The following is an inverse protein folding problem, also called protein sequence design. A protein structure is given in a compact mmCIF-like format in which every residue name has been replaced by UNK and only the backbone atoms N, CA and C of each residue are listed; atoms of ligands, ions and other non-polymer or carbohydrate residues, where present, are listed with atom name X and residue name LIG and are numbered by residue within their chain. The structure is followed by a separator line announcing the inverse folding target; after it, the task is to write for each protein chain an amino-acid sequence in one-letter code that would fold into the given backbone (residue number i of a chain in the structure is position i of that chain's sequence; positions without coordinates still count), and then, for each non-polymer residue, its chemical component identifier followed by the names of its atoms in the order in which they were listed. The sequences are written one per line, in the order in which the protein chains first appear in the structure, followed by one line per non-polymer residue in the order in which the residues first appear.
data_IF_149494415536
#
_entry.id   IF_149494415536
#
_cell.length_a   1.000
_cell.length_b   1.000
_cell.length_c   1.000
_cell.angle_alpha   90.00
_cell.angle_beta   90.00
_cell.angle_gamma   90.00
#
_symmetry.space_group_name_H-M   'P 1'
#
loop_
_entity.id
_entity.type
_entity.pdbx_description
1 polymer ?
#
# COMPACT_ATOMS: atom_id res chain seq x y z
N UNK A 1 -28.45 12.31 -15.00
CA UNK A 1 -28.30 10.99 -16.18
C UNK A 1 -27.06 11.50 -16.56
N UNK A 2 -26.32 12.30 -16.55
CA UNK A 2 -24.55 12.46 -17.27
C UNK A 2 -23.71 11.63 -16.42
N UNK A 3 -23.88 11.92 -14.96
CA UNK A 3 -23.06 11.43 -13.98
C UNK A 3 -23.09 9.58 -13.94
N UNK A 4 -24.09 9.28 -13.55
CA UNK A 4 -24.57 8.02 -13.67
C UNK A 4 -24.09 7.70 -15.16
N UNK A 5 -24.04 7.94 -15.94
CA UNK A 5 -23.37 7.12 -17.54
C UNK A 5 -21.85 7.17 -17.31
N UNK A 6 -21.61 8.03 -17.17
CA UNK A 6 -20.00 8.54 -16.86
C UNK A 6 -19.61 7.12 -16.01
N UNK A 7 -20.32 7.07 -14.47
CA UNK A 7 -19.88 5.85 -14.02
C UNK A 7 -19.80 4.44 -14.06
N UNK A 8 -21.29 4.64 -15.08
CA UNK A 8 -21.13 2.61 -15.84
C UNK A 8 -20.32 2.69 -16.84
N UNK A 9 -19.90 4.00 -17.54
CA UNK A 9 -18.94 3.60 -18.74
C UNK A 9 -17.52 3.43 -17.74
N UNK A 10 -16.97 4.00 -16.91
CA UNK A 10 -15.93 3.94 -16.19
C UNK A 10 -16.38 2.39 -15.52
N UNK A 11 -17.31 1.62 -14.82
CA UNK A 11 -17.06 0.77 -13.95
C UNK A 11 -17.04 -0.62 -15.21
N UNK A 12 -17.57 0.03 -16.35
CA UNK A 12 -17.40 -1.21 -17.54
C UNK A 12 -16.33 -1.29 -17.96
N UNK A 13 -15.15 0.01 -18.10
CA UNK A 13 -13.93 -0.04 -18.36
C UNK A 13 -12.89 -0.71 -17.48
N UNK A 14 -13.00 -0.48 -16.17
CA UNK A 14 -12.25 -0.79 -15.29
C UNK A 14 -12.52 -3.09 -15.13
N UNK A 15 -13.65 -3.26 -15.33
CA UNK A 15 -14.30 -4.39 -15.37
C UNK A 15 -13.50 -5.05 -16.58
N UNK A 16 -13.69 -4.64 -17.94
CA UNK A 16 -12.55 -4.67 -19.14
C UNK A 16 -10.97 -5.17 -18.94
N UNK A 17 -10.45 -3.71 -18.23
CA UNK A 17 -9.60 -3.85 -17.68
C UNK A 17 -8.77 -4.47 -17.32
N UNK A 18 -9.50 -4.85 -16.14
CA UNK A 18 -9.05 -6.41 -15.08
C UNK A 18 -9.33 -7.78 -15.68
N UNK A 19 -10.25 -8.21 -16.48
CA UNK A 19 -10.55 -9.23 -17.68
C UNK A 19 -9.46 -9.68 -18.80
N UNK A 20 -9.06 -8.59 -19.02
CA UNK A 20 -7.71 -7.82 -20.53
C UNK A 20 -6.55 -8.51 -19.63
N UNK A 21 -6.61 -8.10 -18.35
CA UNK A 21 -4.75 -8.09 -17.90
C UNK A 21 -4.47 -10.02 -17.56
N UNK A 22 -3.51 -10.75 -17.52
CA UNK A 22 -3.25 -11.86 -17.30
C UNK A 22 -3.43 -12.83 -15.94
N UNK A 23 -3.72 -13.23 -15.59
CA UNK A 23 -3.21 -13.84 -14.43
C UNK A 23 -1.74 -14.19 -13.80
N UNK A 24 -1.82 -14.20 -12.85
CA UNK A 24 -0.96 -13.90 -11.78
C UNK A 24 0.86 -14.66 -12.39
N UNK A 25 0.03 -16.25 -12.52
CA UNK A 25 1.04 -17.77 -12.77
C UNK A 25 1.31 -17.36 -14.62
N UNK A 26 0.43 -16.33 -15.23
CA UNK A 26 0.53 -16.91 -16.67
C UNK A 26 1.75 -16.29 -17.76
N UNK A 27 2.47 -16.93 -18.81
CA UNK A 27 3.58 -17.01 -19.08
C UNK A 27 3.67 -15.90 -20.01
N UNK A 28 1.96 -15.33 -20.44
CA UNK A 28 2.24 -13.97 -20.76
C UNK A 28 2.50 -12.94 -20.45
N UNK A 29 2.84 -11.98 -20.72
CA UNK A 29 3.61 -10.61 -21.19
C UNK A 29 2.39 -9.91 -19.85
N UNK A 30 3.18 -9.13 -18.76
CA UNK A 30 2.53 -7.94 -17.84
C UNK A 30 2.11 -6.53 -18.75
N UNK A 31 1.43 -5.94 -18.41
CA UNK A 31 0.58 -4.88 -19.06
C UNK A 31 1.08 -3.65 -18.15
N UNK A 32 1.79 -2.82 -18.64
CA UNK A 32 1.72 -1.64 -17.44
C UNK A 32 0.67 -0.50 -17.64
N UNK A 33 0.30 -0.36 -16.80
CA UNK A 33 -0.92 0.49 -16.45
C UNK A 33 -0.64 2.39 -15.81
N UNK A 34 -1.27 3.12 -16.53
CA UNK A 34 -1.23 4.20 -16.38
C UNK A 34 -2.60 4.69 -15.55
N UNK A 35 -2.70 4.96 -14.44
CA UNK A 35 -4.06 5.47 -14.09
C UNK A 35 -4.01 6.58 -13.19
N UNK A 36 -2.54 7.48 -13.77
CA UNK A 36 -2.61 8.81 -13.28
C UNK A 36 -4.01 9.93 -13.00
N UNK A 37 -4.33 10.06 -12.07
CA UNK A 37 -5.39 11.16 -11.96
C UNK A 37 -6.35 10.05 -12.65
N UNK A 38 -6.67 9.01 -12.18
CA UNK A 38 -8.06 7.68 -12.13
C UNK A 38 -8.52 8.28 -11.02
N UNK A 39 -10.55 7.96 -11.48
CA UNK A 39 -10.92 8.07 -10.30
C UNK A 39 -11.79 6.41 -10.51
N UNK A 40 -11.65 5.64 -9.37
CA UNK A 40 -11.77 4.24 -9.44
C UNK A 40 -12.41 3.67 -8.18
N UNK A 41 -13.55 2.97 -8.61
CA UNK A 41 -14.83 2.64 -7.54
C UNK A 41 -14.70 1.14 -8.10
N UNK A 42 -14.58 0.38 -6.61
CA UNK A 42 -14.56 -1.13 -6.26
C UNK A 42 -13.41 -1.51 -7.07
N UNK A 43 -12.30 -1.70 -7.63
CA UNK A 43 -11.47 -1.31 -8.23
C UNK A 43 -11.05 -2.82 -7.73
N UNK A 44 -10.92 -3.76 -8.58
CA UNK A 44 -10.39 -5.09 -7.78
C UNK A 44 -9.24 -5.83 -9.55
N UNK A 45 -8.13 -5.92 -8.87
CA UNK A 45 -7.43 -6.61 -10.10
C UNK A 45 -6.64 -8.00 -9.31
N UNK A 46 -7.24 -8.47 -8.44
CA UNK A 46 -6.74 -9.81 -7.31
C UNK A 46 -6.48 -10.72 -8.35
N UNK A 47 -5.20 -11.54 -8.44
CA UNK A 47 -4.49 -12.42 -8.70
C UNK A 47 -4.27 -12.33 -10.39
N UNK A 48 -4.09 -10.78 -10.63
CA UNK A 48 -3.07 -10.25 -12.02
C UNK A 48 -1.85 -10.11 -11.73
N UNK A 49 -1.33 -10.35 -13.25
CA UNK A 49 -0.20 -10.25 -12.96
C UNK A 49 0.15 -8.68 -13.90
N UNK A 50 0.50 -7.41 -13.29
CA UNK A 50 0.85 -6.07 -14.04
C UNK A 50 2.13 -6.23 -14.08
N UNK A 51 2.23 -5.15 -14.75
CA UNK A 51 3.70 -4.27 -15.37
C UNK A 51 4.24 -3.06 -14.42
N UNK A 52 4.17 -2.20 -15.01
CA UNK A 52 4.33 -1.25 -14.39
C UNK A 52 2.67 -0.38 -13.59
N UNK A 53 2.89 0.20 -12.47
CA UNK A 53 1.31 0.91 -12.21
C UNK A 53 2.01 1.93 -11.69
N UNK A 54 0.77 3.35 -12.18
CA UNK A 54 0.93 5.04 -12.34
C UNK A 54 -0.85 5.03 -11.48
N UNK A 55 -0.28 5.21 -9.99
CA UNK A 55 -1.88 6.02 -9.73
C UNK A 55 -1.50 7.01 -9.04
N UNK A 56 -0.44 8.18 -9.46
CA UNK A 56 -0.55 9.18 -9.13
C UNK A 56 -1.58 10.38 -9.18
N UNK A 57 -2.11 10.67 -7.95
CA UNK A 57 -3.54 11.56 -7.76
C UNK A 57 -4.68 11.10 -8.18
N UNK A 58 -4.53 9.58 -7.90
CA UNK A 58 -5.72 8.95 -8.74
C UNK A 58 -6.60 8.44 -7.02
N UNK A 59 -7.97 8.57 -7.31
CA UNK A 59 -8.83 8.11 -6.06
C UNK A 59 -9.33 7.25 -6.34
N UNK A 60 -8.91 6.10 -5.10
CA UNK A 60 -9.93 5.22 -4.91
C UNK A 60 -10.88 5.04 -4.15
N UNK A 61 -12.03 4.86 -4.28
CA UNK A 61 -13.68 4.49 -4.13
C UNK A 61 -14.02 3.51 -3.77
N UNK A 62 -14.44 3.17 -2.73
CA UNK A 62 -15.30 1.92 -2.31
C UNK A 62 -14.68 1.00 -2.47
N UNK A 63 -12.90 0.74 -2.28
CA UNK A 63 -11.63 0.17 -1.78
C UNK A 63 -11.33 -0.41 -3.16
N UNK A 64 -9.97 -0.60 -3.07
CA UNK A 64 -9.17 -1.29 -3.90
C UNK A 64 -8.13 -2.39 -3.66
N UNK A 65 -9.08 -3.57 -4.80
CA UNK A 65 -8.30 -4.72 -4.41
C UNK A 65 -7.20 -5.44 -5.23
N UNK A 66 -6.03 -5.67 -5.24
CA UNK A 66 -4.78 -6.36 -5.55
C UNK A 66 -4.03 -7.31 -4.90
N UNK A 67 -4.93 -8.09 -4.00
CA UNK A 67 -4.40 -9.18 -3.40
C UNK A 67 -4.17 -10.14 -4.26
N UNK A 68 -2.80 -11.02 -4.06
CA UNK A 68 -2.68 -12.44 -5.10
C UNK A 68 -1.96 -11.97 -6.62
N UNK A 69 -1.63 -10.75 -6.55
CA UNK A 69 -0.82 -10.07 -7.80
C UNK A 69 0.26 -9.80 -7.79
N UNK A 70 1.31 -9.81 -9.01
CA UNK A 70 2.42 -9.97 -9.49
C UNK A 70 2.48 -8.81 -10.37
N UNK A 71 3.38 -7.93 -9.89
CA UNK A 71 3.89 -6.57 -10.43
C UNK A 71 5.18 -6.59 -10.47
N UNK A 72 5.48 -6.37 -12.17
CA UNK A 72 6.71 -6.53 -12.30
C UNK A 72 8.07 -5.44 -12.85
N UNK A 73 6.97 -4.37 -12.69
CA UNK A 73 7.65 -2.93 -12.80
C UNK A 73 7.27 -2.10 -11.90
N UNK A 74 7.64 -0.82 -12.10
CA UNK A 74 7.55 0.00 -10.97
C UNK A 74 6.25 0.30 -10.28
N UNK A 75 6.10 0.37 -9.12
CA UNK A 75 4.85 1.10 -8.52
C UNK A 75 4.89 2.67 -8.14
N UNK A 76 3.69 3.11 -8.54
CA UNK A 76 3.35 4.76 -8.48
C UNK A 76 2.69 5.69 -7.74
N UNK A 77 2.65 5.70 -6.46
CA UNK A 77 1.26 5.82 -5.88
C UNK A 77 0.64 6.96 -5.50
N UNK A 78 2.19 8.24 -5.73
CA UNK A 78 2.32 9.31 -4.67
C UNK A 78 1.46 10.36 -5.07
N UNK A 79 0.66 10.92 -4.10
CA UNK A 79 -0.51 11.52 -3.65
C UNK A 79 -1.60 10.85 -3.94
N UNK A 80 -2.11 9.68 -4.26
CA UNK A 80 -3.12 9.17 -3.70
C UNK A 80 -4.07 8.89 -2.84
N UNK A 81 -5.13 9.18 -3.38
CA UNK A 81 -6.05 9.56 -2.24
C UNK A 81 -7.00 7.66 -1.68
N UNK A 82 -7.25 6.91 -0.92
CA UNK A 82 -8.28 6.14 -0.78
C UNK A 82 -8.94 6.47 0.22
N UNK A 83 -10.13 6.88 -0.15
CA UNK A 83 -11.28 6.69 0.36
C UNK A 83 -11.97 5.89 1.48
N UNK A 84 -13.75 6.08 1.50
CA UNK A 84 -14.27 4.80 2.59
C UNK A 84 -14.05 3.50 2.45
N UNK A 85 -13.14 3.20 1.86
CA UNK A 85 -12.93 2.05 1.43
C UNK A 85 -11.75 1.54 1.39
N UNK A 86 -11.47 -0.23 1.26
CA UNK A 86 -9.65 -0.59 2.04
C UNK A 86 -9.18 -0.70 1.01
N UNK A 87 -7.57 -0.25 1.22
CA UNK A 87 -6.80 -1.12 0.34
C UNK A 87 -6.10 -2.07 0.55
N UNK A 88 -6.79 -2.84 -0.86
CA UNK A 88 -5.56 -4.23 -0.13
C UNK A 88 -4.56 -5.14 -0.90
N UNK A 89 -3.60 -5.42 -0.60
CA UNK A 89 -2.54 -5.92 -1.01
C UNK A 89 -1.84 -7.57 -0.72
N UNK A 90 -2.39 -8.13 0.37
CA UNK A 90 -2.63 -9.63 0.68
C UNK A 90 -1.71 -10.19 -0.28
N UNK A 91 -0.85 -10.73 -0.17
CA UNK A 91 0.02 -11.65 -0.94
C UNK A 91 0.72 -11.28 -1.76
N UNK A 92 0.67 -10.12 -2.56
CA UNK A 92 1.09 -9.28 -3.45
C UNK A 92 2.77 -9.60 -3.40
N UNK A 93 3.45 -9.67 -4.51
CA UNK A 93 4.35 -9.53 -4.68
C UNK A 93 5.22 -8.10 -5.81
N UNK A 94 5.88 -7.57 -5.31
CA UNK A 94 6.24 -6.11 -6.07
C UNK A 94 7.66 -6.76 -6.13
N UNK A 95 8.03 -6.90 -7.77
CA UNK A 95 9.27 -7.18 -8.00
C UNK A 95 10.72 -5.49 -8.31
N UNK A 96 9.99 -4.68 -8.41
CA UNK A 96 10.29 -3.53 -8.24
C UNK A 96 10.19 -2.20 -7.67
N UNK A 97 10.91 -1.32 -7.63
CA UNK A 97 10.60 -0.41 -6.38
C UNK A 97 8.77 0.09 -6.30
N UNK A 98 8.42 0.56 -5.09
CA UNK A 98 7.49 0.79 -4.90
C UNK A 98 7.25 1.57 -4.20
N UNK A 99 6.10 3.22 -4.45
CA UNK A 99 6.25 4.31 -3.72
C UNK A 99 4.61 4.55 -3.65
N UNK A 100 4.73 4.78 -1.85
CA UNK A 100 3.32 5.72 -1.50
C UNK A 100 3.68 7.04 -1.18
N UNK A 101 4.76 7.41 -1.66
CA UNK A 101 4.60 9.04 -0.94
C UNK A 101 3.89 9.97 -1.16
N UNK A 102 3.06 10.21 0.61
CA UNK A 102 2.72 11.12 0.46
C UNK A 102 0.60 10.46 0.72
N UNK A 103 0.90 9.74 0.33
CA UNK A 103 -0.75 8.78 0.15
C UNK A 103 -1.58 9.00 1.19
N UNK A 104 -2.82 8.96 1.54
CA UNK A 104 -3.44 8.72 2.73
C UNK A 104 -4.40 7.79 2.37
N UNK A 105 -4.43 7.00 3.77
CA UNK A 105 -5.88 5.90 3.90
C UNK A 105 -6.71 6.60 4.86
N UNK A 106 -7.61 6.71 4.41
CA UNK A 106 -8.84 7.47 5.36
C UNK A 106 -9.33 5.44 5.81
N UNK A 107 -9.27 4.35 4.85
CA UNK A 107 -10.09 2.98 5.61
C UNK A 107 -8.64 2.34 5.59
N UNK A 108 -8.75 0.92 6.23
CA UNK A 108 -8.07 -0.16 6.28
C UNK A 108 -7.06 -0.49 5.04
N UNK A 109 -6.21 -0.13 5.63
CA UNK A 109 -4.46 -0.45 4.51
C UNK A 109 -4.08 -2.00 4.81
N UNK A 110 -4.38 -2.87 4.19
CA UNK A 110 -3.95 -4.63 4.36
C UNK A 110 -2.52 -4.95 3.75
N UNK A 111 -1.59 -4.99 3.96
CA UNK A 111 -0.08 -5.24 3.50
C UNK A 111 -0.07 -6.84 3.90
N UNK A 112 -0.62 -7.39 4.62
CA UNK A 112 -0.39 -8.42 5.06
C UNK A 112 0.25 -9.69 4.35
N UNK A 113 1.58 -10.15 4.02
CA UNK A 113 1.76 -11.30 3.53
C UNK A 113 2.26 -10.48 2.38
N UNK A 114 2.44 -9.45 2.04
CA UNK A 114 3.44 -8.90 0.82
C UNK A 114 4.81 -8.92 0.64
N UNK A 115 5.13 -9.02 -0.43
CA UNK A 115 6.59 -9.00 -0.84
C UNK A 115 7.41 -7.85 -1.64
N UNK A 116 8.12 -7.22 -0.84
CA UNK A 116 8.71 -5.71 -1.62
C UNK A 116 10.30 -6.61 -1.84
N UNK A 117 10.10 -6.99 -3.63
CA UNK A 117 11.84 -7.30 -3.73
C UNK A 117 12.57 -6.10 -4.07
N UNK A 118 12.20 -5.08 -3.91
CA UNK A 118 13.05 -3.82 -4.62
C UNK A 118 12.40 -2.76 -3.07
N UNK A 119 12.93 -1.52 -3.03
CA UNK A 119 12.78 -0.79 -2.21
C UNK A 119 11.03 -0.51 -2.25
N UNK A 120 10.71 0.20 -0.60
CA UNK A 120 9.39 0.40 -0.42
C UNK A 120 9.24 1.37 0.19
N UNK A 121 8.93 2.63 -0.39
CA UNK A 121 8.85 4.05 0.10
C UNK A 121 7.35 4.30 0.98
N UNK A 122 7.02 4.70 2.01
CA UNK A 122 6.06 5.18 2.37
C UNK A 122 6.55 6.61 3.20
N UNK A 123 7.32 7.23 2.51
CA UNK A 123 7.78 8.79 3.02
C UNK A 123 6.22 9.64 3.34
N UNK A 124 5.68 10.00 4.44
CA UNK A 124 4.92 10.99 4.57
C UNK A 124 3.33 10.89 4.73
N UNK A 125 3.13 9.28 4.36
CA UNK A 125 2.45 8.69 4.60
C UNK A 125 1.16 8.96 6.09
N UNK A 126 -0.07 9.01 5.78
CA UNK A 126 -0.75 8.80 6.96
C UNK A 126 -1.82 7.94 6.68
N UNK A 127 -1.58 6.94 7.68
CA UNK A 127 -2.80 6.16 8.10
C UNK A 127 -3.75 6.35 8.73
N UNK A 128 -4.95 7.25 8.47
CA UNK A 128 -6.26 7.67 9.22
C UNK A 128 -7.12 6.18 10.17
N UNK A 129 -6.64 5.00 9.59
CA UNK A 129 -7.59 3.69 9.93
C UNK A 129 -6.30 3.04 10.48
N UNK A 130 -6.53 1.42 10.86
CA UNK A 130 -5.87 0.27 10.56
C UNK A 130 -4.90 0.23 9.69
N UNK A 131 -3.78 -0.14 9.88
CA UNK A 131 -2.59 -0.94 8.79
C UNK A 131 -2.17 -1.73 9.52
N UNK A 132 -2.19 -2.75 8.46
CA UNK A 132 -1.86 -4.45 8.65
C UNK A 132 -0.44 -4.61 7.63
N UNK A 133 0.58 -4.74 8.62
CA UNK A 133 1.87 -4.89 7.91
C UNK A 133 2.53 -6.77 8.08
N UNK A 134 1.68 -7.52 8.89
CA UNK A 134 1.86 -8.80 9.44
C UNK A 134 2.40 -10.05 7.93
N UNK A 135 3.74 -9.96 8.41
CA UNK A 135 3.90 -11.30 7.64
C UNK A 135 4.64 -10.62 6.38
N UNK A 136 4.64 -9.19 6.28
CA UNK A 136 5.52 -8.25 5.23
C UNK A 136 7.08 -8.76 5.05
N UNK A 137 7.48 -9.19 3.94
CA UNK A 137 9.20 -9.24 4.23
C UNK A 137 9.53 -7.75 2.62
N UNK A 138 10.87 -7.54 3.28
CA UNK A 138 11.22 -6.60 2.28
C UNK A 138 12.76 -7.13 2.08
N UNK A 139 13.29 -7.46 0.78
CA UNK A 139 14.58 -7.65 0.19
C UNK A 139 15.28 -6.67 0.07
N UNK A 140 14.67 -5.50 -0.80
CA UNK A 140 15.23 -3.94 -0.33
C UNK A 140 15.04 -3.36 1.25
N UNK A 141 15.05 -1.94 0.85
CA UNK A 141 15.19 -1.41 2.25
C UNK A 141 13.59 -0.64 2.33
N UNK A 142 13.08 -0.57 3.31
CA UNK A 142 11.68 0.35 3.60
C UNK A 142 11.91 2.10 4.56
N UNK A 143 11.34 2.50 3.68
CA UNK A 143 11.29 3.96 4.73
C UNK A 143 10.23 4.46 4.68
N UNK A 144 9.76 4.51 6.30
CA UNK A 144 8.49 5.30 7.00
C UNK A 144 8.83 6.35 7.38
N UNK A 145 10.10 7.20 7.12
CA UNK A 145 10.08 8.59 7.54
C UNK A 145 9.09 8.99 7.42
N UNK A 146 8.83 10.29 8.21
CA UNK A 146 7.24 11.16 8.91
C UNK A 146 5.97 10.35 8.32
N UNK A 147 5.78 8.96 8.45
CA UNK A 147 4.30 8.30 8.37
C UNK A 147 3.88 8.67 9.75
N UNK A 148 2.27 8.91 10.03
CA UNK A 148 1.52 8.85 10.93
C UNK A 148 0.55 7.16 11.11
N UNK A 149 0.52 6.93 11.76
CA UNK A 149 -0.60 5.86 12.09
C UNK A 149 -1.20 6.16 13.05
N UNK A 150 -2.32 6.51 12.58
CA UNK A 150 -3.69 6.91 13.53
C UNK A 150 -4.43 6.01 13.74
N UNK A 151 -4.96 4.51 13.46
CA UNK A 151 -5.68 3.54 13.94
C UNK A 151 -4.99 2.41 14.18
N UNK A 152 -4.82 1.54 14.34
CA UNK A 152 -4.84 0.11 14.97
C UNK A 152 -3.36 -0.19 14.11
N UNK A 153 -2.33 -0.58 14.69
CA UNK A 153 -0.79 -0.96 13.76
C UNK A 153 -0.54 -2.00 14.47
N UNK A 154 -0.31 -3.57 13.17
CA UNK A 154 0.43 -4.49 12.95
C UNK A 154 1.73 -4.85 11.96
N UNK A 155 2.61 -4.17 13.01
CA UNK A 155 4.17 -4.33 12.01
C UNK A 155 4.92 -5.63 12.64
N UNK A 156 3.94 -6.94 12.80
CA UNK A 156 4.85 -8.04 13.16
C UNK A 156 5.49 -8.64 11.68
N UNK A 157 6.31 -8.00 11.23
CA UNK A 157 7.02 -8.26 9.68
C UNK A 157 7.40 -9.75 9.60
N UNK A 158 7.79 -10.84 8.68
CA UNK A 158 8.48 -12.05 8.56
C UNK A 158 9.50 -11.26 8.92
N UNK A 159 10.38 -10.35 8.03
CA UNK A 159 11.57 -10.26 8.20
C UNK A 159 12.03 -8.81 8.86
N UNK A 160 12.89 -8.66 9.47
CA UNK A 160 13.75 -7.48 9.65
C UNK A 160 13.86 -6.74 8.12
N UNK A 161 13.92 -5.58 7.57
CA UNK A 161 14.16 -5.63 6.31
C UNK A 161 15.58 -4.77 6.54
N UNK A 162 16.83 -5.17 5.60
CA UNK A 162 18.13 -4.49 5.63
C UNK A 162 18.47 -3.54 6.33
N UNK A 163 17.61 -2.54 5.39
CA UNK A 163 17.75 -1.25 5.28
C UNK A 163 16.62 -0.59 5.98
N UNK A 164 16.24 0.29 7.09
CA UNK A 164 14.73 0.57 7.65
C UNK A 164 15.33 2.56 7.90
N UNK A 165 14.56 2.83 7.40
CA UNK A 165 14.35 4.41 7.48
C UNK A 165 12.78 4.47 8.57
N UNK A 166 12.71 5.01 9.64
CA UNK A 166 11.37 5.78 10.32
C UNK A 166 11.95 6.67 11.22
N UNK A 167 12.48 7.95 10.92
CA UNK A 167 12.51 9.18 11.25
C UNK A 167 11.38 9.67 11.39
N UNK A 168 10.93 10.19 12.66
CA UNK A 168 9.89 11.08 12.88
C UNK A 168 8.41 10.14 12.51
N UNK A 169 7.88 9.13 12.90
CA UNK A 169 7.41 7.99 12.11
C UNK A 169 6.49 7.88 13.54
N UNK A 170 5.56 8.50 13.57
CA UNK A 170 4.31 8.50 14.84
C UNK A 170 3.28 7.47 15.08
N UNK A 171 3.40 7.31 16.30
CA UNK A 171 1.94 6.09 15.94
C UNK A 171 0.88 6.75 17.39
N UNK A 172 -0.72 6.13 17.27
CA UNK A 172 -1.10 6.68 18.13
C UNK A 172 -0.78 5.40 19.54
N UNK A 173 -0.77 6.21 20.41
CA UNK A 173 -0.61 5.57 21.99
C UNK A 173 -1.63 4.86 22.46
N UNK A 174 -3.16 5.34 22.08
CA UNK A 174 -3.93 4.63 22.23
C UNK A 174 -4.84 4.07 21.75
N UNK A 175 -4.11 3.01 20.41
CA UNK A 175 -4.35 1.68 19.52
C UNK A 175 -3.27 0.81 20.18
N UNK A 176 -4.09 -0.42 20.05
CA UNK A 176 -3.32 -1.54 19.71
C UNK A 176 -2.19 -1.29 18.39
N UNK A 177 -0.84 -1.56 19.00
CA UNK A 177 0.39 -1.40 18.32
C UNK A 177 1.24 -2.59 18.77
N UNK A 178 1.47 -3.39 17.57
CA UNK A 178 2.06 -4.91 17.80
C UNK A 178 3.66 -4.42 16.99
N UNK A 179 4.69 -5.01 17.76
CA UNK A 179 6.01 -4.30 16.98
C UNK A 179 6.66 -5.46 16.80
N UNK A 180 7.96 -5.76 15.90
CA UNK A 180 8.98 -7.00 16.34
C UNK A 180 9.79 -6.56 17.49
N UNK A 181 9.84 -7.38 18.40
CA UNK A 181 10.71 -7.86 19.55
C UNK A 181 12.21 -6.66 19.55
N UNK A 182 12.43 -6.29 18.23
CA UNK A 182 13.56 -5.30 18.37
C UNK A 182 13.13 -4.21 18.12
N UNK A 183 11.87 -3.67 18.31
CA UNK A 183 11.37 -2.25 18.08
C UNK A 183 10.71 -2.07 19.37
N UNK A 184 10.83 -0.72 20.18
CA UNK A 184 9.96 -0.17 20.81
C UNK A 184 9.45 1.43 20.81
N UNK A 185 8.70 1.61 21.40
CA UNK A 185 7.79 3.19 21.29
C UNK A 185 8.37 4.02 22.38
N UNK A 186 9.02 5.39 21.68
CA UNK A 186 9.64 6.43 22.78
C UNK A 186 8.56 7.52 22.46
N UNK A 187 8.61 8.56 23.86
CA UNK A 187 7.89 9.53 23.41
C UNK A 187 8.81 10.63 23.51
N UNK A 188 8.64 11.82 22.41
CA UNK A 188 9.41 12.89 22.00
C UNK A 188 8.55 14.07 21.89
N UNK A 189 8.41 15.22 22.39
CA UNK A 189 7.91 16.28 22.42
C UNK A 189 6.47 15.71 22.06
N UNK A 190 5.80 15.47 23.26
CA UNK A 190 4.47 15.14 23.05
C UNK A 190 4.09 14.15 21.98
N UNK A 191 4.94 13.25 21.58
CA UNK A 191 4.85 12.40 20.45
C UNK A 191 5.21 11.10 20.85
N UNK A 192 4.60 10.35 20.25
CA UNK A 192 4.90 8.42 20.23
C UNK A 192 5.90 8.10 19.32
N UNK A 193 7.02 7.85 19.31
CA UNK A 193 7.52 7.86 17.89
C UNK A 193 7.98 5.91 18.14
N UNK A 194 7.93 5.73 16.75
CA UNK A 194 8.85 4.27 16.43
C UNK A 194 10.76 4.55 16.87
N UNK A 195 11.30 3.63 17.32
CA UNK A 195 12.42 3.38 17.80
C UNK A 195 13.01 1.62 17.68
N UNK A 196 14.12 1.83 17.61
CA UNK A 196 15.16 0.66 17.81
C UNK A 196 15.31 0.55 18.91
N UNK A 197 14.93 -0.76 19.73
CA UNK A 197 15.74 -0.86 20.91
C UNK A 197 17.41 -0.80 21.45
N UNK A 198 17.64 0.03 21.66
CA UNK A 198 19.54 -0.19 22.03
C UNK A 198 19.45 -1.28 23.21
N UNK A 199 20.55 -2.21 22.59
CA UNK A 199 21.02 -3.14 23.84
C UNK A 199 22.09 -2.69 24.68
#
# INVERSE_FOLDING_TARGET
MDVERELQVRLIAQRLLAQLLPNRDSPTASYDLDLTGACLVRFDLSGRKIGSLALRNARLLDGAHFDDCVVTGPVRCTAMQVDDGRLRCRGTVFHDEVRFDGTGFAALADFSRTRFLERASFKEVNFDSDADFREVTFAGSLDLSRVRFAGHLDMRLGAVPPTLAFYNTQVNPQRDVQLPPEWELLDRDNRVCLSVRIR
#
